data_IF_369360421483
#
_entry.id   IF_369360421483
#
_cell.length_a   1.000
_cell.length_b   1.000
_cell.length_c   1.000
_cell.angle_alpha   90.00
_cell.angle_beta   90.00
_cell.angle_gamma   90.00
#
_symmetry.space_group_name_H-M   'P 1'
#
loop_
_entity.id
_entity.type
_entity.pdbx_description
1 polymer ?
#
# COMPACT_ATOMS: atom_id res chain seq x y z
N UNK A 1 -9.36 15.24 13.22
CA UNK A 1 -8.39 14.64 12.73
C UNK A 1 -7.97 15.36 11.64
N UNK A 2 -6.09 15.59 11.76
CA UNK A 2 -5.60 16.33 11.16
C UNK A 2 -5.67 16.41 9.55
N UNK A 3 -5.50 17.48 9.15
CA UNK A 3 -5.51 17.25 7.36
C UNK A 3 -4.36 17.86 6.63
N UNK A 4 -3.32 17.27 5.77
CA UNK A 4 -2.32 17.66 5.02
C UNK A 4 -2.83 17.72 3.79
N UNK A 5 -2.98 18.80 2.99
CA UNK A 5 -3.11 18.84 1.86
C UNK A 5 -2.60 19.59 0.70
N UNK A 6 -2.61 19.10 -0.53
CA UNK A 6 -1.35 19.50 -1.51
C UNK A 6 -0.18 20.01 -1.55
N UNK A 7 0.30 19.16 -0.82
CA UNK A 7 2.24 19.14 -0.63
C UNK A 7 2.95 18.21 -1.13
N UNK A 8 4.32 18.20 -0.83
CA UNK A 8 5.10 17.27 -0.84
C UNK A 8 6.31 16.99 0.40
N UNK A 9 6.46 15.67 0.48
CA UNK A 9 7.57 15.22 1.68
C UNK A 9 8.62 14.97 0.78
N UNK A 10 9.43 14.45 1.13
CA UNK A 10 10.79 13.95 0.92
C UNK A 10 11.38 14.21 1.73
N UNK A 11 12.93 13.12 1.40
CA UNK A 11 14.04 12.34 2.78
C UNK A 11 13.80 11.65 3.56
N UNK A 12 14.26 11.55 4.92
CA UNK A 12 14.06 10.32 5.51
C UNK A 12 13.25 10.49 6.64
N UNK A 13 12.38 9.46 6.61
CA UNK A 13 11.08 9.30 7.26
C UNK A 13 10.15 11.02 7.79
N UNK A 14 9.99 11.29 6.51
CA UNK A 14 8.92 12.65 6.47
C UNK A 14 7.58 12.46 7.80
N UNK A 15 7.33 11.60 7.91
CA UNK A 15 6.20 11.26 8.41
C UNK A 15 6.07 10.12 9.46
N UNK A 16 6.35 10.73 10.55
CA UNK A 16 6.86 9.39 11.71
C UNK A 16 6.24 9.25 13.12
N UNK A 17 5.34 8.56 13.50
CA UNK A 17 5.08 8.77 14.64
C UNK A 17 3.67 9.43 14.53
N UNK A 18 2.85 9.42 13.24
CA UNK A 18 2.30 10.21 13.34
C UNK A 18 0.77 9.19 13.41
N UNK A 19 -0.30 9.89 14.16
CA UNK A 19 -1.68 9.49 14.29
C UNK A 19 -2.68 10.22 14.03
N UNK A 20 -3.80 9.86 13.69
CA UNK A 20 -5.24 10.58 13.07
C UNK A 20 -5.02 11.45 12.08
N UNK A 21 -4.23 11.19 11.21
CA UNK A 21 -4.10 11.79 10.16
C UNK A 21 -4.61 11.72 8.48
N UNK A 22 -5.14 12.65 8.08
CA UNK A 22 -5.23 12.77 6.95
C UNK A 22 -4.86 12.97 5.57
N UNK A 23 -3.82 12.54 4.93
CA UNK A 23 -3.78 13.21 3.74
C UNK A 23 -4.43 13.29 2.25
N UNK A 24 -4.34 14.45 1.54
CA UNK A 24 -4.97 14.67 0.23
C UNK A 24 -3.90 15.49 -0.65
N UNK A 25 -4.16 14.82 -1.98
CA UNK A 25 -3.30 15.36 -2.97
C UNK A 25 -2.09 15.59 -2.22
N UNK A 26 -0.99 14.43 -1.73
CA UNK A 26 0.21 14.74 -1.24
C UNK A 26 0.94 13.56 -1.87
N UNK A 27 2.44 14.42 -2.25
CA UNK A 27 3.83 13.48 -3.60
C UNK A 27 4.56 13.39 -2.02
N UNK A 28 4.44 11.82 -1.99
CA UNK A 28 6.19 11.45 -1.03
C UNK A 28 6.77 10.95 -2.27
N UNK A 29 7.76 12.02 -2.00
CA UNK A 29 8.95 12.08 -3.25
C UNK A 29 10.55 11.19 -3.05
N UNK A 30 11.11 10.72 -4.00
CA UNK A 30 11.88 9.87 -3.55
C UNK A 30 12.49 10.13 -2.07
N UNK A 31 12.91 9.20 -0.89
CA UNK A 31 13.49 8.98 0.08
C UNK A 31 12.84 7.51 0.73
N UNK A 32 12.97 7.58 1.59
CA UNK A 32 13.04 6.08 2.59
C UNK A 32 11.76 6.29 4.10
N UNK A 33 11.24 5.12 3.89
CA UNK A 33 10.24 4.92 5.40
C UNK A 33 9.40 6.22 5.60
N UNK A 34 8.59 6.88 4.26
CA UNK A 34 7.50 7.86 4.25
C UNK A 34 6.68 8.36 5.75
N UNK A 35 6.03 6.89 6.01
CA UNK A 35 4.65 6.60 6.55
C UNK A 35 5.24 5.32 7.37
N UNK A 36 5.53 5.74 8.93
CA UNK A 36 6.32 4.55 9.51
C UNK A 36 6.10 5.10 10.77
N UNK A 37 5.13 3.69 11.91
CA UNK A 37 5.12 3.69 13.19
C UNK A 37 3.55 4.55 12.99
N UNK A 38 2.55 4.47 12.38
CA UNK A 38 1.57 5.52 12.40
C UNK A 38 0.58 4.96 12.87
N UNK A 39 -0.56 5.72 13.52
CA UNK A 39 -2.26 4.94 12.68
C UNK A 39 -3.14 5.67 12.82
N UNK A 40 -4.13 5.25 12.51
CA UNK A 40 -5.30 5.71 11.53
C UNK A 40 -5.13 6.89 10.81
N UNK A 41 -4.72 6.27 9.81
CA UNK A 41 -4.25 7.33 8.14
C UNK A 41 -4.97 7.06 7.86
N UNK A 42 -4.99 8.16 6.68
CA UNK A 42 -6.39 7.88 5.84
C UNK A 42 -5.14 9.05 4.51
N UNK A 43 -5.07 8.18 3.33
CA UNK A 43 -3.98 8.69 2.29
C UNK A 43 -5.38 8.59 1.19
N UNK A 44 -5.82 9.58 0.35
CA UNK A 44 -6.66 10.03 -0.54
C UNK A 44 -5.76 11.13 -1.56
N UNK A 45 -5.86 10.75 -3.19
CA UNK A 45 -5.19 11.09 -4.24
C UNK A 45 -3.87 11.86 -4.27
N UNK A 46 -2.71 10.36 -3.44
CA UNK A 46 -1.92 10.58 -3.14
C UNK A 46 -0.69 9.37 -4.00
N UNK A 47 0.55 9.78 -3.92
CA UNK A 47 1.60 9.57 -4.97
C UNK A 47 2.75 9.13 -3.72
N UNK A 48 3.12 7.52 -3.75
CA UNK A 48 4.48 7.70 -3.30
C UNK A 48 5.24 7.47 -4.17
N UNK A 49 6.26 8.17 -4.35
CA UNK A 49 7.98 7.66 -5.07
C UNK A 49 9.19 7.33 -4.00
N UNK A 50 9.00 7.32 -2.74
CA UNK A 50 10.14 7.04 -2.30
C UNK A 50 10.17 5.14 -1.62
N UNK A 51 10.75 4.92 -1.24
CA UNK A 51 11.20 3.50 -0.40
C UNK A 51 10.53 3.30 0.71
N UNK A 52 9.92 1.92 1.07
CA UNK A 52 9.14 1.81 2.21
C UNK A 52 8.57 2.37 2.79
N UNK A 53 7.27 3.20 1.72
CA UNK A 53 6.34 3.70 2.60
C UNK A 53 5.23 2.80 3.11
N UNK A 54 4.57 3.25 4.60
CA UNK A 54 3.53 2.68 5.11
C UNK A 54 4.31 1.18 5.99
N UNK A 55 5.15 1.93 6.94
CA UNK A 55 5.54 0.49 7.85
C UNK A 55 5.40 0.74 9.14
N UNK A 56 5.22 -0.57 9.24
CA UNK A 56 3.89 -0.24 11.12
C UNK A 56 3.16 0.87 11.01
N UNK A 57 2.01 0.31 10.16
CA UNK A 57 0.83 1.38 10.12
C UNK A 57 0.06 0.43 10.79
N UNK A 58 -1.19 1.27 11.54
CA UNK A 58 -2.12 0.00 12.11
C UNK A 58 -3.16 1.08 12.04
N UNK A 59 -4.54 0.34 11.05
CA UNK A 59 -5.74 1.50 10.62
C UNK A 59 -5.23 2.47 9.81
N UNK A 60 -5.35 1.74 8.45
CA UNK A 60 -5.15 3.22 7.01
C UNK A 60 -6.25 3.13 6.69
N UNK A 61 -6.52 3.60 5.83
CA UNK A 61 -6.87 3.91 4.25
C UNK A 61 -6.15 4.19 3.37
N UNK A 62 -6.49 3.83 2.05
CA UNK A 62 -5.64 4.16 0.78
C UNK A 62 -6.77 4.01 -0.24
N UNK A 63 -6.90 5.29 -1.06
CA UNK A 63 -7.95 5.20 -1.80
C UNK A 63 -7.63 6.52 -3.10
N UNK A 64 -7.68 5.65 -3.80
CA UNK A 64 -7.25 6.66 -5.22
C UNK A 64 -5.54 7.50 -5.54
N UNK A 65 -4.66 6.45 -4.98
CA UNK A 65 -3.33 6.47 -5.08
C UNK A 65 -2.48 5.77 -6.05
N UNK A 66 -1.00 6.26 -6.15
CA UNK A 66 -0.17 5.79 -6.92
C UNK A 66 0.78 5.23 -6.53
N UNK A 67 0.88 4.34 -6.49
CA UNK A 67 2.68 3.58 -5.89
C UNK A 67 3.49 3.53 -7.32
N UNK A 68 4.51 4.22 -7.51
CA UNK A 68 5.44 4.58 -8.61
C UNK A 68 6.59 3.47 -8.10
N UNK A 69 7.35 3.28 -9.59
CA UNK A 69 8.44 2.20 -8.97
C UNK A 69 9.23 2.14 -8.28
N UNK A 70 9.38 3.65 -7.52
CA UNK A 70 10.59 3.72 -6.16
C UNK A 70 9.44 3.39 -4.83
N UNK A 71 8.26 3.42 -4.98
CA UNK A 71 7.44 3.23 -4.08
C UNK A 71 7.21 1.70 -3.40
N UNK A 72 8.69 1.14 -3.45
CA UNK A 72 8.25 -0.61 -3.29
C UNK A 72 8.85 -0.96 -1.89
N UNK A 73 8.56 -2.10 -1.75
CA UNK A 73 8.81 -2.40 -0.59
C UNK A 73 7.84 -1.70 0.70
N UNK A 74 6.69 -1.56 0.10
CA UNK A 74 5.39 -0.83 1.09
C UNK A 74 4.84 -1.34 1.80
N UNK A 75 3.86 -1.49 2.39
CA UNK A 75 2.81 -1.95 3.21
C UNK A 75 3.50 -3.04 3.85
N UNK A 76 4.41 -3.02 4.82
CA UNK A 76 5.34 -4.07 5.44
C UNK A 76 4.79 -4.19 6.95
N UNK A 77 4.49 -5.42 7.47
CA UNK A 77 3.89 -5.04 8.90
C UNK A 77 3.20 -4.31 9.51
N UNK A 78 2.02 -4.13 8.13
CA UNK A 78 1.02 -3.37 8.56
C UNK A 78 -0.25 -4.31 8.54
N UNK A 79 -1.61 -3.31 9.33
CA UNK A 79 -2.76 -3.87 9.83
C UNK A 79 -3.99 -3.40 9.63
N UNK A 80 -5.03 -3.91 8.80
CA UNK A 80 -6.02 -3.32 9.11
C UNK A 80 -6.33 -2.20 8.04
N UNK A 81 -6.07 -2.51 6.74
CA UNK A 81 -5.77 -1.51 5.90
C UNK A 81 -7.11 -1.49 4.99
N UNK A 82 -7.84 -0.97 4.48
CA UNK A 82 -8.51 -0.44 3.24
C UNK A 82 -7.94 -0.14 2.51
N UNK A 83 -7.78 -0.51 0.76
CA UNK A 83 -7.11 0.41 0.35
C UNK A 83 -8.20 0.13 -1.46
N UNK A 84 -8.82 1.12 -2.11
CA UNK A 84 -9.25 1.00 -2.85
C UNK A 84 -8.77 1.96 -4.21
N UNK A 85 -9.14 1.74 -5.40
CA UNK A 85 -9.05 2.27 -6.56
C UNK A 85 -7.47 2.89 -7.00
N UNK A 86 -6.57 2.15 -6.46
CA UNK A 86 -5.29 2.54 -6.33
C UNK A 86 -4.62 1.53 -7.89
N UNK A 87 -3.33 1.92 -7.80
CA UNK A 87 -2.45 1.51 -9.15
C UNK A 87 -1.20 1.60 -8.46
N UNK A 88 -0.51 0.17 -8.66
CA UNK A 88 0.39 0.37 -7.58
C UNK A 88 1.56 -0.27 -9.54
N UNK A 89 2.60 0.02 -9.13
CA UNK A 89 3.72 -0.38 -10.58
C UNK A 89 5.00 -0.37 -9.64
N UNK A 90 5.21 -1.02 -8.19
CA UNK A 90 6.40 -1.16 -7.07
C UNK A 90 6.13 -2.97 -7.11
N UNK A 91 7.37 -3.42 -7.10
CA UNK A 91 6.99 -4.44 -6.33
C UNK A 91 7.74 -4.88 -4.91
N UNK A 92 7.08 -6.27 -4.72
CA UNK A 92 7.31 -6.73 -2.84
C UNK A 92 6.49 -5.42 -2.04
N UNK A 93 5.23 -5.53 -2.36
CA UNK A 93 4.00 -4.58 -2.22
C UNK A 93 3.45 -5.79 -0.62
N UNK A 94 3.19 -5.55 0.17
CA UNK A 94 2.01 -6.30 1.18
C UNK A 94 2.69 -7.32 1.91
N UNK A 95 3.38 -7.24 3.01
CA UNK A 95 4.57 -8.02 3.23
C UNK A 95 3.92 -8.15 5.05
N UNK A 96 3.53 -9.68 5.51
CA UNK A 96 3.64 -9.73 7.09
C UNK A 96 2.13 -8.60 7.89
N UNK A 97 1.04 -8.88 6.80
CA UNK A 97 0.22 -8.19 6.86
C UNK A 97 -1.30 -8.51 7.42
N UNK A 98 -1.85 -8.30 8.29
CA UNK A 98 -3.46 -8.93 8.57
C UNK A 98 -4.39 -7.97 8.52
N UNK A 99 -5.71 -8.41 8.05
CA UNK A 99 -6.78 -7.73 8.21
C UNK A 99 -6.60 -6.24 6.95
N UNK A 100 -6.86 -6.86 5.91
CA UNK A 100 -6.38 -6.46 4.18
C UNK A 100 -7.48 -6.17 3.38
N UNK A 101 -8.44 -5.40 3.35
CA UNK A 101 -9.66 -5.14 2.34
C UNK A 101 -9.43 -4.87 0.94
N UNK A 102 -9.02 -5.10 -0.15
CA UNK A 102 -9.01 -4.48 -1.33
C UNK A 102 -10.28 -4.52 -2.26
N UNK A 103 -10.51 -3.66 -3.15
CA UNK A 103 -10.91 -3.45 -4.03
C UNK A 103 -10.45 -2.22 -5.34
N UNK A 104 -10.66 -2.80 -6.46
CA UNK A 104 -10.16 -2.18 -7.35
C UNK A 104 -8.91 -1.99 -7.65
N UNK A 105 -8.09 -2.38 -7.71
CA UNK A 105 -6.25 -2.44 -7.09
C UNK A 105 -5.59 -3.05 -8.50
N UNK A 106 -4.93 -2.54 -9.19
CA UNK A 106 -3.69 -3.23 -10.26
C UNK A 106 -2.34 -2.78 -9.85
N UNK A 107 -1.70 -4.04 -9.71
CA UNK A 107 0.00 -4.12 -9.86
C UNK A 107 0.21 -4.75 -10.99
N UNK A 108 1.24 -3.82 -11.32
CA UNK A 108 2.00 -3.81 -12.46
C UNK A 108 3.18 -4.70 -12.21
N UNK A 109 3.55 -4.79 -11.34
CA UNK A 109 4.74 -5.79 -11.24
C UNK A 109 5.05 -6.20 -9.87
N UNK A 110 3.95 -7.73 -9.88
CA UNK A 110 3.88 -8.65 -9.03
C UNK A 110 4.16 -9.48 -8.64
N UNK A 111 5.58 -8.70 -8.56
CA UNK A 111 6.53 -9.83 -7.70
C UNK A 111 6.67 -9.36 -6.22
N UNK A 112 6.57 -11.18 -5.52
CA UNK A 112 6.48 -11.25 -4.26
C UNK A 112 5.71 -10.33 -3.39
N UNK A 113 4.54 -10.20 -4.31
CA UNK A 113 3.72 -8.95 -3.26
C UNK A 113 2.43 -10.09 -2.83
N UNK A 114 1.69 -9.75 -1.60
CA UNK A 114 0.91 -10.23 -0.54
C UNK A 114 1.87 -11.37 0.20
N UNK A 115 3.24 -10.99 0.52
CA UNK A 115 3.80 -12.24 0.94
C UNK A 115 3.73 -12.58 2.75
N UNK A 116 3.18 -13.59 3.26
CA UNK A 116 2.61 -13.95 4.55
C UNK A 116 1.87 -12.74 5.13
N UNK A 117 0.25 -12.50 4.45
CA UNK A 117 -0.58 -12.12 4.76
C UNK A 117 -1.81 -13.17 5.17
N UNK A 118 -2.61 -12.24 5.65
CA UNK A 118 -3.83 -13.39 6.88
C UNK A 118 -4.87 -12.51 6.55
N UNK A 119 -6.12 -13.27 6.31
CA UNK A 119 -7.48 -12.55 6.32
C UNK A 119 -7.47 -11.77 5.34
N UNK A 120 -7.37 -11.83 4.04
CA UNK A 120 -7.53 -10.91 2.53
C UNK A 120 -8.88 -11.08 2.36
N UNK A 121 -9.56 -9.82 2.40
CA UNK A 121 -10.64 -9.77 1.40
C UNK A 121 -10.34 -8.77 0.18
N UNK A 122 -10.51 -9.46 -0.75
CA UNK A 122 -10.23 -9.01 -2.62
C UNK A 122 -11.20 -8.88 -3.25
N UNK A 123 -11.54 -8.06 -3.90
CA UNK A 123 -12.22 -7.40 -4.96
C UNK A 123 -11.83 -6.86 -6.09
N UNK A 124 -11.86 -7.25 -7.03
CA UNK A 124 -11.23 -6.78 -8.50
C UNK A 124 -10.11 -6.07 -8.29
N UNK A 125 -8.70 -7.32 -8.24
CA UNK A 125 -7.54 -7.30 -8.41
C UNK A 125 -6.96 -7.63 -9.67
N UNK A 126 -6.11 -7.00 -9.98
CA UNK A 126 -5.31 -7.01 -11.48
C UNK A 126 -3.97 -7.75 -10.97
N UNK A 127 -3.37 -8.42 -11.83
CA UNK A 127 -1.73 -8.37 -11.16
C UNK A 127 -1.17 -9.22 -12.49
N UNK A 128 -0.07 -8.35 -12.58
CA UNK A 128 0.37 -7.85 -14.09
C UNK A 128 2.39 -8.81 -13.46
N UNK A 129 2.79 -9.81 -14.69
CA UNK A 129 3.71 -10.26 -13.92
C UNK A 129 4.06 -11.03 -12.66
N UNK A 130 5.65 -10.93 -12.50
CA UNK A 130 5.66 -11.66 -11.07
C UNK A 130 6.06 -12.52 -10.64
N UNK A 131 6.47 -13.29 -9.88
CA UNK A 131 6.96 -14.35 -9.31
C UNK A 131 6.17 -14.90 -7.99
N UNK A 132 5.48 -15.73 -7.65
CA UNK A 132 4.99 -15.95 -6.20
C UNK A 132 4.26 -15.08 -5.18
N UNK A 133 3.30 -14.36 -6.25
CA UNK A 133 2.12 -13.49 -5.06
C UNK A 133 1.25 -15.01 -4.47
N UNK A 134 0.93 -13.89 -3.21
CA UNK A 134 -0.03 -14.76 -1.97
C UNK A 134 1.29 -15.88 -1.20
N UNK A 135 2.49 -15.74 -1.57
CA UNK A 135 2.96 -16.86 -0.97
C UNK A 135 2.98 -16.77 0.54
N UNK A 136 2.71 -18.02 1.27
CA UNK A 136 2.58 -18.68 2.79
C UNK A 136 1.59 -17.61 3.11
N UNK A 137 0.48 -16.95 2.47
CA UNK A 137 -1.03 -16.18 2.99
C UNK A 137 -1.79 -17.43 3.25
N UNK A 138 -3.00 -17.08 3.92
CA UNK A 138 -4.03 -17.45 4.03
C UNK A 138 -5.09 -16.46 4.57
N UNK A 139 -6.46 -17.38 4.89
CA UNK A 139 -7.64 -16.85 5.15
C UNK A 139 -7.95 -16.10 3.92
N UNK A 140 -8.08 -16.12 2.81
CA UNK A 140 -8.21 -15.28 1.47
C UNK A 140 -9.12 -15.59 1.07
N UNK A 141 -10.33 -14.68 0.99
CA UNK A 141 -11.24 -14.42 -0.09
C UNK A 141 -11.02 -13.33 -1.23
N UNK A 142 -11.31 -14.27 -2.26
CA UNK A 142 -10.88 -13.21 -3.23
C UNK A 142 -12.50 -12.85 -4.18
N UNK A 143 -12.32 -12.03 -5.00
CA UNK A 143 -13.69 -11.83 -6.23
C UNK A 143 -13.36 -10.96 -6.89
N UNK A 144 -13.05 -11.74 -8.58
CA UNK A 144 -12.57 -11.64 -9.45
C UNK A 144 -11.10 -11.14 -9.39
N UNK A 145 -10.39 -11.64 -8.97
CA UNK A 145 -8.91 -11.60 -9.10
C UNK A 145 -8.16 -12.06 -10.59
N UNK A 146 -7.26 -11.16 -11.26
CA UNK A 146 -7.02 -11.78 -12.72
C UNK A 146 -5.73 -11.52 -12.33
N UNK A 147 -4.56 -12.70 -12.71
CA UNK A 147 -3.21 -12.74 -13.05
C UNK A 147 -2.59 -12.56 -14.33
N UNK A 148 -2.10 -11.87 -14.83
CA UNK A 148 -1.87 -11.30 -16.16
C UNK A 148 -0.24 -11.51 -16.57
N UNK A 149 0.37 -12.24 -17.17
CA UNK A 149 2.06 -12.43 -17.47
C UNK A 149 2.29 -11.62 -18.36
N UNK A 150 2.99 -10.69 -18.57
CA UNK A 150 3.79 -10.01 -19.76
C UNK A 150 4.87 -10.20 -20.08
#
# INVERSE_FOLDING_TARGET
MKIISNTAFGGERPLFELHDLRMENVVIRAGESAIKECSNIEAVDCRFEGNYPFWHVHGFVIDRCFFDVGGRSALWYSDHLKMTDTRIDAPKMFREMHDIEIENVEINDANEVFWRCKNLNIKNLKLHGGTYPFMFSSDRSEEHTSELQS
#
